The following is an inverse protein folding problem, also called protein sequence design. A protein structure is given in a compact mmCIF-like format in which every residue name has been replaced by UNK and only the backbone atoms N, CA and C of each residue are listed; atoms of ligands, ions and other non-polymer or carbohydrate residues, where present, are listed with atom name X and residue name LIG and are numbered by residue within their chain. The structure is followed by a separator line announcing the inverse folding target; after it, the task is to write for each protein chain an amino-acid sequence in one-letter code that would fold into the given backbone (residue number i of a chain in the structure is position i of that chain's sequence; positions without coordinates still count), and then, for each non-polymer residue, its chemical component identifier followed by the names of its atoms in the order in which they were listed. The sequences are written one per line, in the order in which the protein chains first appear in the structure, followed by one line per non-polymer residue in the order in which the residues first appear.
data_IF_891399921365
#
_entry.id   IF_891399921365
#
_cell.length_a   1.000
_cell.length_b   1.000
_cell.length_c   1.000
_cell.angle_alpha   90.00
_cell.angle_beta   90.00
_cell.angle_gamma   90.00
#
_symmetry.space_group_name_H-M   'P 1'
#
loop_
_entity.id
_entity.type
_entity.pdbx_description
1 polymer ?
#
# COMPACT_ATOMS: atom_id res chain seq x y z
N UNK A 1 16.90 -5.09 -6.27
CA UNK A 1 15.75 -5.56 -5.92
C UNK A 1 15.37 -4.89 -4.93
N UNK A 2 14.11 -4.43 -4.65
CA UNK A 2 13.68 -3.97 -3.19
C UNK A 2 13.74 -4.87 -2.71
N UNK A 3 13.93 -4.32 -1.19
CA UNK A 3 13.99 -5.68 -0.02
C UNK A 3 12.29 -6.31 0.01
N UNK A 4 12.74 -7.36 0.31
CA UNK A 4 11.22 -7.58 1.14
C UNK A 4 10.61 -7.04 2.28
N UNK A 5 11.65 -6.30 3.22
CA UNK A 5 11.19 -4.73 4.03
C UNK A 5 10.18 -4.21 3.24
N UNK A 6 10.84 -3.66 2.32
CA UNK A 6 10.01 -2.41 1.63
C UNK A 6 8.97 -2.73 1.86
N UNK A 7 8.33 -3.78 0.99
CA UNK A 7 7.10 -4.14 1.06
C UNK A 7 6.74 -4.86 2.40
N UNK A 8 6.49 -5.63 3.25
CA UNK A 8 6.38 -5.01 4.42
C UNK A 8 6.53 -3.74 5.22
N UNK A 9 7.11 -2.92 4.78
CA UNK A 9 6.92 -1.64 5.36
C UNK A 9 5.71 -0.85 5.12
N UNK A 10 5.80 -0.92 3.47
CA UNK A 10 4.66 -0.38 2.59
C UNK A 10 3.06 -0.93 3.15
N UNK A 11 2.96 -2.49 3.37
CA UNK A 11 1.72 -3.02 4.19
C UNK A 11 1.47 -2.16 5.51
N UNK A 12 2.56 -2.60 6.56
CA UNK A 12 2.43 -1.96 7.79
C UNK A 12 1.65 -0.24 7.29
N UNK A 13 1.68 0.33 6.58
CA UNK A 13 1.28 1.59 6.26
C UNK A 13 -0.33 1.57 5.74
N UNK A 14 -0.50 0.91 5.21
CA UNK A 14 -1.65 0.37 4.89
C UNK A 14 -2.50 0.72 5.76
N UNK A 15 -1.75 -1.03 6.35
CA UNK A 15 -3.24 -0.98 8.28
C UNK A 15 -2.99 0.20 8.83
N UNK A 16 -2.33 0.98 9.00
CA UNK A 16 -2.06 2.25 9.78
C UNK A 16 -3.39 2.76 9.32
N UNK A 17 -3.60 3.17 7.82
CA UNK A 17 -4.51 4.17 7.08
C UNK A 17 -5.63 3.10 7.56
N UNK A 18 -6.15 1.75 7.20
CA UNK A 18 -7.04 1.39 7.46
C UNK A 18 -7.52 1.51 9.32
N UNK A 19 -6.56 0.94 9.84
CA UNK A 19 -6.48 1.79 11.78
C UNK A 19 -7.12 3.14 12.14
N UNK A 20 -6.66 4.36 11.34
CA UNK A 20 -6.88 5.54 11.17
C UNK A 20 -8.20 6.23 10.65
N UNK A 21 -8.89 5.35 9.95
CA UNK A 21 -9.84 5.49 9.26
C UNK A 21 -11.06 4.79 10.55
N UNK A 22 -10.68 3.66 10.89
CA UNK A 22 -11.83 2.91 11.57
C UNK A 22 -12.26 3.63 12.95
N UNK A 23 -10.71 3.88 13.45
CA UNK A 23 -10.81 4.58 15.17
C UNK A 23 -11.36 6.15 14.72
N UNK A 24 -11.37 6.83 14.07
CA UNK A 24 -11.46 8.26 13.54
C UNK A 24 -12.98 7.80 12.44
N UNK A 25 -13.83 6.98 13.18
CA UNK A 25 -15.04 6.98 11.72
C UNK A 25 -16.35 7.93 11.98
N UNK A 26 -15.97 8.72 13.26
CA UNK A 26 -17.07 9.30 13.79
C UNK A 26 -16.84 10.80 14.03
N UNK A 27 -15.36 11.45 13.61
CA UNK A 27 -15.12 12.22 13.77
C UNK A 27 -14.48 12.91 12.45
N UNK A 28 -13.90 11.90 11.61
CA UNK A 28 -13.50 12.20 10.06
C UNK A 28 -14.04 12.55 9.13
N UNK A 29 -13.66 14.26 8.40
CA UNK A 29 -14.51 14.51 7.17
C UNK A 29 -14.40 13.73 6.25
N UNK A 30 -15.42 13.38 5.66
CA UNK A 30 -15.49 12.57 4.39
C UNK A 30 -14.09 12.93 3.46
N UNK A 31 -14.10 14.14 3.39
CA UNK A 31 -12.87 14.55 2.13
C UNK A 31 -11.59 13.38 2.86
N UNK A 32 -11.23 13.62 3.87
CA UNK A 32 -10.39 12.77 4.77
C UNK A 32 -9.91 11.39 4.38
N UNK A 33 -11.50 10.95 4.31
CA UNK A 33 -11.56 9.73 4.31
C UNK A 33 -11.07 9.35 2.78
N UNK A 34 -11.88 10.08 2.17
CA UNK A 34 -11.27 10.06 0.28
C UNK A 34 -9.98 9.87 -0.11
N UNK A 35 -9.30 11.05 1.06
CA UNK A 35 -8.01 11.48 1.05
C UNK A 35 -6.89 10.26 1.56
N UNK A 36 -7.02 9.65 2.58
CA UNK A 36 -6.53 8.40 2.85
C UNK A 36 -6.93 7.14 2.60
N UNK A 37 -7.65 7.10 1.68
CA UNK A 37 -8.54 6.22 0.66
C UNK A 37 -7.76 5.75 -0.37
N UNK A 38 -7.67 7.31 -1.02
CA UNK A 38 -6.77 7.23 -2.38
C UNK A 38 -5.19 6.69 -1.86
N UNK A 39 -4.85 7.70 -0.62
CA UNK A 39 -3.34 7.14 -0.40
C UNK A 39 -2.92 5.62 -0.38
N UNK A 40 -3.86 4.60 0.49
CA UNK A 40 -3.97 3.59 0.29
C UNK A 40 -4.03 2.87 -1.30
N UNK A 41 -4.88 2.86 -1.56
CA UNK A 41 -4.86 2.58 -2.98
C UNK A 41 -3.52 2.91 -3.69
N UNK A 42 -2.85 3.68 -3.79
CA UNK A 42 -1.71 4.07 -4.37
C UNK A 42 -0.58 3.55 -3.84
N UNK A 43 -0.13 3.06 -2.62
CA UNK A 43 0.33 1.91 -1.80
C UNK A 43 0.15 0.74 -2.57
N UNK A 44 -0.73 0.06 -2.24
CA UNK A 44 -1.28 -1.22 -3.11
C UNK A 44 -0.79 -1.16 -4.62
N UNK A 45 -1.03 -0.16 -5.40
CA UNK A 45 -0.67 -0.47 -6.42
C UNK A 45 0.52 -0.46 -7.04
N UNK A 46 1.76 0.40 -5.89
CA UNK A 46 2.88 0.08 -6.06
C UNK A 46 3.49 -0.97 -5.51
N UNK A 47 2.88 -1.98 -4.47
CA UNK A 47 3.20 -2.98 -4.19
C UNK A 47 2.82 -3.98 -5.37
N UNK A 48 2.03 -4.06 -5.82
CA UNK A 48 1.20 -5.09 -7.40
C UNK A 48 2.53 -4.67 -8.46
N UNK A 49 3.38 -3.39 -8.57
CA UNK A 49 3.71 -3.19 -9.36
C UNK A 49 4.94 -3.62 -9.07
N UNK A 50 5.77 -3.57 -7.93
CA UNK A 50 6.73 -4.15 -7.24
C UNK A 50 6.97 -5.60 -7.92
N UNK A 51 5.73 -6.09 -7.28
CA UNK A 51 5.84 -7.75 -7.74
C UNK A 51 5.57 -7.72 -8.76
N UNK A 52 5.57 -7.39 -9.94
CA UNK A 52 4.95 -7.78 -11.40
C UNK A 52 6.43 -7.72 -11.97
N UNK A 53 7.32 -6.73 -11.46
CA UNK A 53 8.81 -6.59 -11.74
C UNK A 53 9.79 -7.36 -11.45
N UNK A 54 9.46 -8.46 -9.94
CA UNK A 54 10.31 -8.99 -9.53
C UNK A 54 10.06 -10.13 -10.45
N UNK A 55 8.79 -10.39 -10.82
CA UNK A 55 8.13 -11.78 -11.68
C UNK A 55 8.98 -11.84 -13.53
N UNK A 56 8.85 -10.50 -13.60
CA UNK A 56 9.17 -9.87 -15.09
C UNK A 56 11.06 -10.42 -15.05
N UNK A 57 11.76 -10.31 -13.80
CA UNK A 57 13.40 -10.28 -13.77
C UNK A 57 13.12 -11.55 -13.70
N UNK A 58 12.52 -12.64 -12.94
CA UNK A 58 12.59 -13.72 -12.74
C UNK A 58 12.70 -14.81 -13.75
N UNK A 59 11.67 -14.48 -14.75
CA UNK A 59 11.85 -15.08 -16.46
C UNK A 59 12.65 -14.89 -16.96
N UNK A 60 13.51 -13.73 -16.72
CA UNK A 60 14.78 -13.50 -17.91
C UNK A 60 16.03 -14.02 -17.99
N UNK A 61 15.71 -15.36 -16.59
CA UNK A 61 17.02 -16.47 -16.55
C UNK A 61 17.21 -17.43 -16.75
N UNK A 62 16.36 -18.18 -17.65
CA UNK A 62 16.19 -19.11 -18.17
C UNK A 62 17.10 -19.30 -19.88
#
# INVERSE_FOLDING_TARGET
MLSMQTVNDLLAVVNNLDTTIEENKDIIDLKEVQYLTYQKIKILQLIDDLHHKESYFNHTKE
#
